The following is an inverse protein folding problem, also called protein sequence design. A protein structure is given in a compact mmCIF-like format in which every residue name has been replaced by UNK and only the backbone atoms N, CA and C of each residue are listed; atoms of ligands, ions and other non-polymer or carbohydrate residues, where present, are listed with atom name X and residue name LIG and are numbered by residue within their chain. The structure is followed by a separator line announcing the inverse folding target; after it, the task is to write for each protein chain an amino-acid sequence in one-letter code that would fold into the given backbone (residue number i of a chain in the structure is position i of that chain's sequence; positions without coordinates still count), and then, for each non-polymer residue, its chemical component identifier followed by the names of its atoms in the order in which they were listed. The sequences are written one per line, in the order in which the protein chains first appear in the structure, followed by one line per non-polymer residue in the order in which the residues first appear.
data_IF_091360884609
#
_entry.id   IF_091360884609
#
_cell.length_a   1.000
_cell.length_b   1.000
_cell.length_c   1.000
_cell.angle_alpha   90.00
_cell.angle_beta   90.00
_cell.angle_gamma   90.00
#
_symmetry.space_group_name_H-M   'P 1'
#
loop_
_entity.id
_entity.type
_entity.pdbx_description
1 polymer ?
#
# COMPACT_ATOMS: atom_id res chain seq x y z
N UNK A 1 15.93 11.53 -37.61
CA UNK A 1 15.72 10.57 -36.62
C UNK A 1 14.84 11.24 -35.73
N UNK A 2 14.37 12.31 -35.48
CA UNK A 2 13.09 12.82 -34.51
C UNK A 2 11.79 11.77 -34.77
N UNK A 3 11.51 11.47 -36.01
CA UNK A 3 10.11 11.30 -36.62
C UNK A 3 10.16 9.48 -36.44
N UNK A 4 11.61 9.10 -36.39
CA UNK A 4 12.10 7.69 -36.49
C UNK A 4 12.08 7.33 -34.75
N UNK A 5 12.60 8.48 -34.20
CA UNK A 5 12.22 7.98 -32.65
C UNK A 5 10.32 7.89 -32.07
N UNK A 6 9.71 9.31 -32.68
CA UNK A 6 8.33 9.30 -32.36
C UNK A 6 7.57 8.36 -32.51
N UNK A 7 8.06 7.82 -33.67
CA UNK A 7 7.07 6.62 -34.84
C UNK A 7 7.28 5.33 -34.09
N UNK A 8 8.73 4.68 -34.27
CA UNK A 8 9.59 3.87 -34.06
C UNK A 8 10.42 3.44 -32.74
N UNK A 9 10.05 4.32 -31.77
CA UNK A 9 10.08 3.87 -30.48
C UNK A 9 8.08 3.23 -29.69
N UNK A 10 7.27 4.13 -30.10
CA UNK A 10 5.91 3.47 -29.63
C UNK A 10 5.85 2.28 -30.54
N UNK A 11 6.22 2.13 -31.70
CA UNK A 11 5.68 0.92 -32.55
C UNK A 11 6.37 -0.19 -32.04
N UNK A 12 7.85 -0.16 -31.37
CA UNK A 12 8.39 -0.93 -30.67
C UNK A 12 8.11 -1.94 -29.48
N UNK A 13 7.79 -0.71 -28.70
CA UNK A 13 6.68 -0.84 -27.86
C UNK A 13 5.44 -1.66 -27.84
N UNK A 14 4.69 -1.58 -28.82
CA UNK A 14 3.46 -1.95 -29.01
C UNK A 14 3.63 -3.67 -29.92
N UNK A 15 4.85 -3.68 -30.59
CA UNK A 15 5.23 -5.30 -30.89
C UNK A 15 5.67 -5.92 -29.81
N UNK A 16 6.67 -5.61 -28.91
CA UNK A 16 7.11 -5.83 -27.50
C UNK A 16 5.80 -6.39 -26.70
N UNK A 17 4.75 -5.47 -26.67
CA UNK A 17 3.46 -5.77 -25.24
C UNK A 17 2.36 -6.64 -26.32
N UNK A 18 2.05 -6.63 -27.46
CA UNK A 18 1.49 -7.45 -28.05
C UNK A 18 1.05 -8.85 -27.84
N UNK A 19 1.40 -9.72 -27.67
CA UNK A 19 1.23 -10.72 -26.46
C UNK A 19 0.43 -10.94 -25.17
N UNK A 20 0.99 -10.03 -24.71
CA UNK A 20 0.49 -9.40 -23.53
C UNK A 20 -1.12 -8.78 -23.85
N UNK A 21 -0.91 -7.81 -25.05
CA UNK A 21 -2.46 -7.10 -25.02
C UNK A 21 -3.83 -8.08 -25.94
N UNK A 22 -3.06 -8.97 -26.68
CA UNK A 22 -3.82 -10.37 -27.24
C UNK A 22 -4.09 -10.89 -25.76
N UNK A 23 -3.15 -11.46 -24.85
CA UNK A 23 -4.31 -12.16 -23.62
C UNK A 23 -5.07 -11.42 -22.79
N UNK A 24 -4.66 -10.25 -22.87
CA UNK A 24 -5.83 -9.20 -22.35
C UNK A 24 -7.02 -8.52 -22.91
N UNK A 25 -6.84 -8.64 -24.50
CA UNK A 25 -8.12 -8.24 -25.14
C UNK A 25 -9.22 -8.49 -24.76
N UNK A 26 -10.18 -9.37 -23.98
CA UNK A 26 -11.09 -9.87 -23.36
C UNK A 26 -11.61 -8.64 -22.23
N UNK A 27 -10.90 -8.33 -21.33
CA UNK A 27 -10.45 -7.62 -20.67
C UNK A 27 -10.49 -6.46 -20.93
N UNK A 28 -10.04 -5.58 -22.29
CA UNK A 28 -10.45 -4.44 -22.67
C UNK A 28 -11.35 -4.75 -23.31
N UNK A 29 -12.35 -5.33 -23.50
CA UNK A 29 -13.82 -5.32 -23.91
C UNK A 29 -14.44 -5.37 -23.01
N UNK A 30 -14.02 -5.59 -21.69
CA UNK A 30 -15.19 -5.85 -20.65
C UNK A 30 -15.68 -4.58 -19.94
N UNK A 31 -16.81 -4.46 -19.48
CA UNK A 31 -17.32 -3.05 -19.22
C UNK A 31 -16.86 -2.35 -17.55
N UNK A 32 -15.19 -2.99 -17.52
CA UNK A 32 -14.46 -2.56 -16.55
C UNK A 32 -14.10 -1.17 -16.62
N UNK A 33 -14.43 -0.39 -15.70
CA UNK A 33 -14.65 1.65 -15.52
C UNK A 33 -13.67 1.31 -14.38
N UNK A 34 -12.69 2.09 -13.86
CA UNK A 34 -12.56 2.39 -12.56
C UNK A 34 -13.07 3.43 -11.67
N UNK A 35 -13.67 3.12 -10.71
CA UNK A 35 -14.73 3.68 -9.94
C UNK A 35 -14.14 5.08 -9.31
N UNK A 36 -12.76 5.59 -9.56
CA UNK A 36 -12.08 6.38 -9.04
C UNK A 36 -12.34 7.75 -9.34
N UNK A 37 -12.53 8.68 -9.25
CA UNK A 37 -13.16 10.41 -9.42
C UNK A 37 -11.89 11.34 -8.84
N UNK A 38 -12.17 12.40 -10.28
CA UNK A 38 -11.40 13.25 -10.07
C UNK A 38 -11.44 14.39 -8.74
N UNK A 39 -10.53 14.73 -8.32
CA UNK A 39 -11.02 15.53 -6.80
C UNK A 39 -10.13 16.58 -7.17
N UNK A 40 -10.89 18.07 -6.50
CA UNK A 40 -10.15 18.97 -6.56
C UNK A 40 -8.60 19.29 -5.61
N UNK A 41 -8.98 18.16 -4.47
CA UNK A 41 -7.68 18.27 -3.18
C UNK A 41 -6.77 17.02 -3.60
N UNK A 42 -6.74 16.80 -4.66
CA UNK A 42 -5.55 15.88 -5.46
C UNK A 42 -4.60 16.70 -5.36
N UNK A 43 -4.41 17.93 -5.73
CA UNK A 43 -3.42 19.17 -5.67
C UNK A 43 -2.26 18.91 -4.39
N UNK A 44 -3.38 18.45 -3.19
CA UNK A 44 -2.44 18.72 -2.12
C UNK A 44 -2.24 16.99 -2.03
N UNK A 45 -2.15 16.10 -2.67
CA UNK A 45 -1.26 15.00 -2.92
C UNK A 45 -0.14 14.84 -3.65
N UNK A 46 -0.22 15.84 -5.00
CA UNK A 46 0.60 16.37 -5.34
C UNK A 46 1.96 16.60 -4.82
N UNK A 47 1.39 17.55 -3.94
CA UNK A 47 2.33 18.96 -3.28
C UNK A 47 2.75 17.48 -1.55
N UNK A 48 2.34 17.17 -0.87
CA UNK A 48 2.08 16.47 0.65
C UNK A 48 2.99 15.43 0.60
N UNK A 49 2.57 14.70 -0.58
CA UNK A 49 3.12 12.54 -0.92
C UNK A 49 4.76 12.87 -1.35
N UNK A 50 4.86 14.22 -1.68
CA UNK A 50 6.39 14.78 -2.46
C UNK A 50 7.37 14.95 -1.16
N UNK A 51 7.26 15.06 -0.16
CA UNK A 51 7.60 15.79 0.38
C UNK A 51 7.69 17.22 1.04
N UNK A 52 6.83 17.75 0.25
CA UNK A 52 6.76 19.50 0.38
C UNK A 52 7.52 20.36 -0.20
N UNK A 53 8.87 20.38 0.10
CA UNK A 53 10.08 21.28 -0.20
C UNK A 53 10.30 20.54 -1.98
N UNK A 54 10.15 19.68 -2.34
CA UNK A 54 10.71 19.18 -3.70
C UNK A 54 10.06 20.47 -4.79
N UNK A 55 8.35 20.69 -3.73
CA UNK A 55 7.61 21.52 -4.81
C UNK A 55 8.15 22.61 -5.18
N UNK A 56 8.26 23.39 -4.83
CA UNK A 56 8.97 25.24 -4.67
C UNK A 56 10.56 25.00 -5.29
N UNK A 57 11.29 23.85 -5.15
CA UNK A 57 12.53 23.78 -5.62
C UNK A 57 12.33 23.38 -7.37
N UNK A 58 11.29 22.20 -7.55
CA UNK A 58 10.82 22.01 -8.67
C UNK A 58 10.19 23.04 -10.13
N UNK A 59 9.35 23.92 -9.05
CA UNK A 59 9.43 25.02 -9.47
C UNK A 59 10.27 26.49 -10.07
N UNK A 60 11.35 26.22 -9.10
CA UNK A 60 12.50 26.78 -9.09
C UNK A 60 13.15 26.01 -10.03
N UNK A 61 13.60 25.32 -10.71
CA UNK A 61 14.09 24.49 -12.17
C UNK A 61 12.97 24.46 -13.22
N UNK A 62 12.16 24.58 -13.22
CA UNK A 62 10.96 25.07 -14.20
C UNK A 62 11.20 26.54 -14.42
N UNK A 63 10.88 27.40 -13.58
CA UNK A 63 11.73 28.79 -14.08
C UNK A 63 12.91 28.85 -14.93
N UNK A 64 13.92 28.23 -14.11
CA UNK A 64 15.20 28.46 -14.82
C UNK A 64 15.72 27.37 -15.94
N UNK A 65 15.04 26.58 -16.07
CA UNK A 65 14.92 26.06 -17.73
C UNK A 65 13.74 26.67 -18.41
N UNK A 66 12.92 26.74 -17.96
CA UNK A 66 11.94 27.63 -19.39
C UNK A 66 12.61 28.50 -19.98
N UNK A 67 13.43 29.85 -19.26
CA UNK A 67 14.60 30.67 -19.28
C UNK A 67 14.80 30.26 -20.34
N UNK A 68 15.97 28.86 -20.02
CA UNK A 68 16.72 28.14 -21.06
C UNK A 68 16.23 27.29 -22.12
N UNK A 69 15.14 27.50 -21.96
CA UNK A 69 14.59 26.91 -23.81
C UNK A 69 14.69 25.32 -22.99
N UNK A 70 14.89 24.24 -22.41
CA UNK A 70 15.39 23.40 -21.85
C UNK A 70 14.35 22.14 -22.65
N UNK A 71 14.28 21.14 -23.50
CA UNK A 71 13.61 20.77 -24.28
C UNK A 71 13.20 19.85 -22.87
N UNK A 72 13.98 19.07 -21.87
CA UNK A 72 13.64 18.24 -20.91
C UNK A 72 12.51 19.05 -19.80
N UNK A 73 13.03 20.13 -19.34
CA UNK A 73 11.70 20.87 -18.39
C UNK A 73 10.45 21.64 -19.10
N UNK A 74 10.90 21.73 -20.35
CA UNK A 74 9.27 21.64 -21.12
C UNK A 74 8.42 20.30 -20.94
N UNK A 75 9.20 19.56 -21.20
CA UNK A 75 8.37 18.24 -21.67
C UNK A 75 7.86 17.76 -19.92
N UNK A 76 8.63 17.84 -18.96
CA UNK A 76 8.49 17.85 -17.64
C UNK A 76 7.63 18.73 -17.21
N UNK A 77 7.46 20.29 -17.67
CA UNK A 77 6.34 20.97 -17.17
C UNK A 77 4.72 20.38 -17.74
N UNK A 78 5.13 20.44 -18.87
CA UNK A 78 4.07 20.17 -19.79
C UNK A 78 3.30 18.56 -19.36
N UNK A 79 4.37 17.67 -18.91
CA UNK A 79 3.78 16.44 -17.87
C UNK A 79 2.98 16.76 -17.27
N UNK A 80 3.72 18.07 -15.98
CA UNK A 80 2.68 18.12 -14.58
C UNK A 80 1.59 18.72 -15.05
N UNK A 81 1.59 19.61 -15.63
CA UNK A 81 -0.20 19.91 -16.33
C UNK A 81 -0.95 18.88 -16.87
N UNK A 82 -0.40 18.26 -17.15
CA UNK A 82 -1.75 16.95 -17.88
C UNK A 82 -2.06 15.62 -16.88
N UNK A 83 -0.14 15.52 -15.82
CA UNK A 83 -0.91 15.28 -14.64
C UNK A 83 -2.03 15.86 -13.73
N UNK A 84 -1.77 17.65 -13.53
CA UNK A 84 -2.85 17.59 -12.89
C UNK A 84 -4.36 18.35 -13.19
N UNK A 85 -4.77 18.23 -14.53
CA UNK A 85 -5.74 17.94 -15.55
C UNK A 85 -6.35 16.75 -15.41
N UNK A 86 -5.44 15.46 -15.23
CA UNK A 86 -6.59 14.08 -14.87
C UNK A 86 -6.73 13.82 -14.17
N UNK A 87 -5.59 14.28 -12.92
CA UNK A 87 -5.94 14.15 -11.56
C UNK A 87 -7.33 15.26 -11.11
N UNK A 88 -7.30 16.75 -11.52
CA UNK A 88 -8.44 17.65 -10.66
C UNK A 88 -9.31 18.43 -11.57
N UNK A 89 -8.36 18.53 -12.80
CA UNK A 89 -10.03 19.71 -13.33
C UNK A 89 -10.36 18.83 -14.59
N UNK A 90 -10.22 17.76 -15.04
CA UNK A 90 -10.45 17.28 -16.43
C UNK A 90 -10.90 17.76 -17.66
N UNK A 91 -9.88 19.09 -18.27
CA UNK A 91 -10.33 20.02 -19.41
C UNK A 91 -10.00 18.63 -20.67
N UNK A 92 -8.77 18.22 -20.66
CA UNK A 92 -8.98 17.00 -21.81
C UNK A 92 -9.90 15.96 -22.01
N UNK A 93 -10.27 15.49 -20.46
CA UNK A 93 -11.46 14.61 -20.93
C UNK A 93 -12.77 15.25 -21.65
N UNK A 94 -12.87 16.56 -20.87
CA UNK A 94 -14.35 17.35 -21.57
C UNK A 94 -13.98 17.67 -22.73
N UNK A 95 -12.63 18.04 -23.40
CA UNK A 95 -12.87 18.41 -24.64
C UNK A 95 -12.84 17.09 -25.59
N UNK A 96 -12.05 16.45 -25.41
CA UNK A 96 -11.40 14.94 -26.26
C UNK A 96 -12.21 13.37 -25.58
N UNK A 97 -12.76 13.48 -24.16
CA UNK A 97 -13.49 12.32 -24.04
C UNK A 97 -14.42 11.39 -24.93
N UNK A 98 -14.49 11.79 -26.00
CA UNK A 98 -15.20 10.79 -26.76
C UNK A 98 -14.04 10.23 -28.18
N UNK A 99 -13.13 10.55 -27.72
CA UNK A 99 -12.09 9.89 -28.33
C UNK A 99 -11.17 9.19 -27.45
N UNK A 100 -10.99 9.32 -26.63
CA UNK A 100 -9.89 9.18 -25.39
C UNK A 100 -10.85 8.26 -24.19
N UNK A 101 -11.64 7.81 -23.97
CA UNK A 101 -12.60 7.12 -23.19
C UNK A 101 -12.29 5.64 -23.28
N UNK A 102 -12.05 4.93 -24.33
CA UNK A 102 -11.14 3.56 -24.30
C UNK A 102 -9.96 3.43 -23.46
N UNK A 103 -9.28 4.65 -23.18
CA UNK A 103 -8.37 4.67 -22.09
C UNK A 103 -8.83 5.25 -20.80
N UNK A 104 -9.21 6.62 -20.72
CA UNK A 104 -9.51 7.65 -19.27
C UNK A 104 -10.90 6.91 -18.71
N UNK A 105 -11.37 5.55 -19.36
CA UNK A 105 -12.26 4.57 -18.00
C UNK A 105 -11.38 3.61 -17.29
N UNK A 106 -10.36 3.47 -17.70
CA UNK A 106 -9.23 3.09 -16.80
C UNK A 106 -8.50 4.11 -15.68
N UNK A 107 -7.96 5.61 -15.80
CA UNK A 107 -7.72 6.40 -15.06
C UNK A 107 -8.04 6.27 -13.21
N UNK A 108 -6.89 6.29 -12.70
CA UNK A 108 -6.87 6.34 -11.05
C UNK A 108 -6.94 7.92 -11.20
N UNK A 109 -7.43 9.21 -10.68
CA UNK A 109 -6.80 10.50 -10.33
C UNK A 109 -5.97 9.95 -9.53
N UNK A 110 -6.63 9.89 -8.45
CA UNK A 110 -5.32 9.76 -7.30
C UNK A 110 -4.16 9.20 -7.49
N UNK A 111 -3.91 7.98 -7.48
CA UNK A 111 -2.63 7.39 -8.50
C UNK A 111 -1.93 8.65 -9.43
N UNK A 112 -2.63 9.11 -10.49
CA UNK A 112 -1.83 9.90 -11.00
C UNK A 112 -1.67 10.73 -10.40
N UNK A 113 -2.37 11.70 -9.84
CA UNK A 113 -1.69 13.10 -8.70
C UNK A 113 -0.48 12.20 -7.69
N UNK A 114 -0.51 10.43 -7.01
CA UNK A 114 0.90 10.80 -6.44
C UNK A 114 2.01 9.69 -7.13
N UNK A 115 1.66 9.18 -8.60
CA UNK A 115 3.02 8.83 -8.99
C UNK A 115 3.65 9.67 -10.22
N UNK A 116 2.06 10.57 -10.99
CA UNK A 116 2.39 10.95 -12.12
C UNK A 116 3.46 12.20 -11.78
N UNK A 117 3.44 12.77 -10.76
CA UNK A 117 4.75 14.03 -10.92
C UNK A 117 5.87 13.77 -10.20
N UNK A 118 6.46 12.24 -10.05
CA UNK A 118 7.56 11.81 -9.22
C UNK A 118 8.66 12.14 -10.07
N UNK A 119 8.46 11.87 -11.77
CA UNK A 119 9.50 11.60 -12.68
C UNK A 119 9.99 13.50 -13.26
N UNK A 120 9.26 14.33 -13.32
CA UNK A 120 9.01 15.09 -13.35
C UNK A 120 9.47 15.98 -12.36
N UNK A 121 9.53 16.49 -11.19
CA UNK A 121 9.90 16.58 -9.74
C UNK A 121 11.03 16.26 -9.83
N UNK A 122 11.25 14.74 -10.12
CA UNK A 122 13.15 14.63 -9.95
C UNK A 122 14.01 15.51 -11.00
N UNK A 123 13.66 15.72 -11.98
CA UNK A 123 14.39 16.96 -13.44
C UNK A 123 14.31 18.46 -12.54
N UNK A 124 13.30 18.35 -12.64
CA UNK A 124 12.79 20.34 -11.80
C UNK A 124 13.90 20.61 -10.93
N UNK A 125 13.73 19.58 -9.95
CA UNK A 125 14.18 19.35 -8.53
C UNK A 125 15.45 19.50 -8.48
N UNK A 126 16.05 18.80 -9.31
CA UNK A 126 17.80 18.16 -9.66
C UNK A 126 17.78 19.95 -10.59
N UNK A 127 17.41 20.26 -11.19
CA UNK A 127 17.48 21.67 -12.03
C UNK A 127 17.71 22.92 -10.87
N UNK A 128 16.63 22.87 -9.88
CA UNK A 128 16.52 23.73 -8.68
C UNK A 128 17.95 23.93 -7.63
N UNK A 129 17.63 22.62 -7.12
CA UNK A 129 19.26 21.79 -6.56
C UNK A 129 20.31 22.41 -7.17
N UNK A 130 20.60 22.41 -8.05
CA UNK A 130 21.66 22.53 -8.62
C UNK A 130 21.77 24.13 -8.71
N UNK A 131 21.13 24.89 -9.27
CA UNK A 131 20.91 26.16 -9.48
C UNK A 131 20.86 26.82 -8.13
N UNK A 132 20.05 26.47 -7.03
CA UNK A 132 20.61 26.68 -5.95
C UNK A 132 21.91 26.91 -5.20
N UNK A 133 22.58 25.39 -5.41
CA UNK A 133 24.07 25.19 -4.93
C UNK A 133 25.07 26.26 -6.15
N UNK A 134 25.20 26.32 -7.21
CA UNK A 134 25.50 27.20 -8.23
C UNK A 134 25.40 28.55 -7.98
N UNK A 135 24.49 29.16 -7.06
CA UNK A 135 24.11 30.62 -7.20
C UNK A 135 24.15 31.17 -6.40
N UNK A 136 23.84 30.41 -5.04
CA UNK A 136 23.71 30.54 -3.43
C UNK A 136 24.69 30.30 -3.04
N UNK A 137 25.11 28.71 -3.11
CA UNK A 137 26.25 28.53 -2.22
C UNK A 137 27.30 28.57 -2.46
N UNK A 138 27.67 27.84 -3.77
CA UNK A 138 28.91 27.64 -3.78
C UNK A 138 30.08 28.98 -4.48
N UNK A 139 29.36 29.99 -4.52
CA UNK A 139 29.92 31.22 -4.36
C UNK A 139 30.38 32.14 -3.20
N UNK A 140 29.64 31.45 -2.18
CA UNK A 140 30.15 32.10 -0.78
C UNK A 140 31.04 30.84 -0.04
N UNK A 141 31.32 29.84 -0.41
CA UNK A 141 32.33 28.51 0.00
C UNK A 141 33.56 28.81 -1.07
N UNK A 142 34.10 29.87 -0.25
CA UNK A 142 35.60 30.02 -0.62
C UNK A 142 36.59 28.72 -0.91
N UNK A 143 36.48 27.97 -2.11
CA UNK A 143 36.95 26.49 -2.47
C UNK A 143 37.00 25.57 -0.99
N UNK A 144 35.88 25.02 -0.77
CA UNK A 144 36.11 23.83 0.02
C UNK A 144 37.23 22.97 0.52
N UNK A 145 37.78 23.15 1.58
CA UNK A 145 38.76 22.29 1.82
C UNK A 145 38.58 20.91 2.10
N UNK A 146 38.65 20.00 1.19
CA UNK A 146 37.88 18.88 0.76
C UNK A 146 37.96 17.95 2.72
N UNK A 147 38.62 18.29 3.60
CA UNK A 147 38.18 18.23 5.07
C UNK A 147 36.75 18.39 5.58
N UNK A 148 36.29 19.75 5.16
CA UNK A 148 34.82 20.13 5.58
C UNK A 148 33.69 19.04 4.62
N UNK A 149 34.21 18.36 3.54
CA UNK A 149 33.31 17.29 2.57
C UNK A 149 33.39 16.21 3.72
N UNK A 150 34.61 15.87 3.95
CA UNK A 150 34.59 14.69 4.82
C UNK A 150 34.03 14.74 6.22
N UNK A 151 33.98 15.86 6.91
CA UNK A 151 33.49 15.80 8.01
C UNK A 151 31.85 16.17 7.59
N UNK A 152 31.71 16.53 6.45
CA UNK A 152 29.86 16.71 6.64
C UNK A 152 29.30 15.53 5.80
N UNK A 153 30.18 14.26 5.41
CA UNK A 153 29.56 13.05 5.10
C UNK A 153 30.11 12.10 6.36
N UNK A 154 31.35 12.66 7.14
CA UNK A 154 31.37 11.72 8.48
C UNK A 154 30.08 11.64 9.08
N UNK A 155 29.82 13.04 9.73
CA UNK A 155 28.62 13.71 10.29
C UNK A 155 27.36 12.89 9.95
N UNK A 156 26.52 12.76 8.30
CA UNK A 156 25.96 12.10 7.86
C UNK A 156 25.82 10.43 8.24
N UNK A 157 26.89 10.21 7.74
CA UNK A 157 27.44 8.59 8.13
C UNK A 157 26.99 8.34 9.93
N UNK A 158 27.39 9.13 10.64
CA UNK A 158 27.61 9.27 12.08
C UNK A 158 25.58 9.12 12.55
N UNK A 159 25.46 9.87 11.99
CA UNK A 159 23.48 10.31 11.84
C UNK A 159 23.17 8.87 11.06
N UNK A 160 22.95 8.39 10.18
CA UNK A 160 22.55 7.77 9.74
C UNK A 160 22.71 5.86 10.58
N UNK A 161 24.05 5.86 11.45
CA UNK A 161 24.32 5.04 12.03
C UNK A 161 23.73 5.19 13.64
N UNK A 162 23.40 6.29 13.87
CA UNK A 162 22.63 7.18 15.02
C UNK A 162 21.17 6.77 15.16
N UNK A 163 20.65 6.64 13.88
CA UNK A 163 19.23 6.24 13.30
C UNK A 163 19.42 4.65 13.21
N UNK A 164 20.34 4.40 12.97
CA UNK A 164 19.90 2.99 13.01
C UNK A 164 20.27 1.86 14.22
N UNK A 165 21.57 2.44 15.28
CA UNK A 165 21.38 2.12 16.50
C UNK A 165 20.30 2.44 17.43
N UNK A 166 19.95 3.61 17.43
CA UNK A 166 19.06 4.24 18.17
C UNK A 166 17.21 4.10 17.16
N UNK A 167 17.15 2.98 16.60
CA UNK A 167 15.94 3.13 15.93
C UNK A 167 14.54 2.80 16.79
N UNK A 168 14.60 2.07 17.60
CA UNK A 168 13.76 1.63 19.06
C UNK A 168 13.34 3.20 19.69
N UNK A 169 14.16 3.64 20.22
CA UNK A 169 13.78 4.93 20.87
C UNK A 169 13.55 5.81 19.88
N UNK A 170 13.81 5.97 19.08
CA UNK A 170 13.06 7.04 17.57
C UNK A 170 12.06 6.62 17.16
N UNK A 171 11.67 5.26 16.99
CA UNK A 171 10.35 4.81 16.83
C UNK A 171 9.33 5.37 18.05
N UNK A 172 9.41 4.71 19.30
CA UNK A 172 8.74 4.95 20.98
C UNK A 172 8.77 6.75 20.66
N UNK A 173 9.44 7.28 20.33
CA UNK A 173 9.60 8.92 21.18
C UNK A 173 8.32 10.03 19.51
N UNK A 174 8.41 8.82 18.06
CA UNK A 174 7.75 9.21 17.53
C UNK A 174 6.17 9.01 17.27
N UNK A 175 6.11 8.07 17.87
CA UNK A 175 4.56 7.35 17.83
C UNK A 175 3.47 8.77 18.33
N UNK A 176 3.69 9.66 19.80
CA UNK A 176 3.20 10.66 19.92
C UNK A 176 3.02 11.96 18.60
N UNK A 177 4.02 11.79 18.00
CA UNK A 177 4.39 12.81 16.72
C UNK A 177 4.21 12.66 15.40
N UNK A 178 3.55 11.82 14.72
CA UNK A 178 3.96 11.15 13.66
C UNK A 178 2.54 9.92 13.04
N UNK A 179 1.61 10.79 12.36
CA UNK A 179 0.35 9.73 11.99
C UNK A 179 0.63 9.32 10.76
N UNK A 180 1.33 8.39 10.69
CA UNK A 180 1.81 7.46 9.49
C UNK A 180 0.93 6.41 9.51
N UNK A 181 0.29 6.42 8.11
CA UNK A 181 -0.74 5.27 7.59
C UNK A 181 -0.21 4.36 7.24
N UNK A 182 -0.05 3.14 7.45
CA UNK A 182 0.58 1.62 6.98
C UNK A 182 -0.21 0.59 6.96
N UNK A 183 -0.53 -0.40 6.80
CA UNK A 183 -0.77 -1.73 7.00
C UNK A 183 -0.20 -2.79 6.92
N UNK A 184 0.69 -2.94 8.51
CA UNK A 184 1.78 -3.33 8.31
C UNK A 184 1.65 -4.73 9.14
N UNK A 185 1.86 -5.71 8.85
CA UNK A 185 1.90 -6.99 9.28
C UNK A 185 2.94 -7.57 10.23
N UNK A 186 2.97 -8.22 11.51
CA UNK A 186 4.08 -8.11 11.96
C UNK A 186 4.89 -9.19 11.78
N UNK A 187 6.37 -9.30 12.77
CA UNK A 187 7.04 -10.61 11.63
C UNK A 187 6.57 -12.04 12.37
N UNK A 188 5.50 -11.75 13.97
CA UNK A 188 4.79 -12.80 14.20
C UNK A 188 4.08 -13.22 13.44
N UNK A 189 2.73 -12.33 12.80
CA UNK A 189 1.84 -12.82 12.01
C UNK A 189 2.31 -12.97 10.92
N UNK A 190 3.86 -12.73 10.30
CA UNK A 190 3.84 -13.07 8.53
C UNK A 190 4.65 -14.62 9.09
N UNK A 191 5.06 -15.33 9.84
CA UNK A 191 5.82 -15.98 10.46
C UNK A 191 4.69 -16.98 10.78
N UNK A 192 3.19 -16.83 11.34
CA UNK A 192 1.79 -17.86 11.38
C UNK A 192 1.20 -17.67 10.25
N UNK A 193 1.03 -16.95 9.15
CA UNK A 193 0.95 -17.33 8.00
C UNK A 193 1.42 -17.83 7.12
N UNK A 194 2.95 -17.66 7.73
CA UNK A 194 4.26 -18.50 6.62
C UNK A 194 3.84 -20.24 7.25
N UNK A 195 3.84 -20.23 8.43
CA UNK A 195 3.40 -22.19 8.93
C UNK A 195 2.24 -22.73 8.28
N UNK A 196 0.94 -21.52 8.07
CA UNK A 196 -0.23 -22.06 7.49
C UNK A 196 0.33 -22.65 5.99
N UNK A 197 0.75 -21.62 5.19
CA UNK A 197 1.31 -22.18 3.74
C UNK A 197 1.98 -23.54 4.30
N UNK A 198 2.89 -23.59 4.90
CA UNK A 198 4.00 -24.65 4.85
C UNK A 198 3.57 -26.02 5.49
N UNK A 199 2.35 -25.94 6.75
CA UNK A 199 1.90 -27.40 7.32
C UNK A 199 0.77 -27.45 6.93
N UNK A 200 -0.45 -26.83 6.23
CA UNK A 200 -1.81 -27.00 6.36
C UNK A 200 -2.09 -27.68 4.89
N UNK A 201 -3.05 -28.31 4.48
CA UNK A 201 -3.43 -28.63 2.96
C UNK A 201 -3.97 -27.26 2.09
N UNK A 202 -3.11 -27.58 1.43
CA UNK A 202 -3.44 -26.77 -0.41
C UNK A 202 -5.02 -25.98 -0.54
N UNK A 203 -5.96 -26.77 0.23
CA UNK A 203 -7.39 -26.28 0.16
C UNK A 203 -7.86 -25.60 1.14
N UNK A 204 -7.03 -26.01 2.38
CA UNK A 204 -7.98 -25.75 3.85
C UNK A 204 -7.76 -24.13 3.83
N UNK A 205 -9.40 -24.16 4.49
CA UNK A 205 -9.83 -22.61 4.59
C UNK A 205 -9.75 -21.77 5.98
N UNK A 206 -9.60 -20.58 5.88
CA UNK A 206 -9.01 -19.68 6.95
C UNK A 206 -10.01 -18.68 7.66
N UNK A 207 -10.37 -18.76 8.33
CA UNK A 207 -10.97 -17.34 9.37
C UNK A 207 -9.79 -16.86 9.79
N UNK A 208 -9.82 -15.36 9.30
CA UNK A 208 -8.70 -14.38 9.58
C UNK A 208 -9.37 -13.58 10.34
N UNK A 209 -9.17 -12.66 11.28
CA UNK A 209 -9.43 -11.61 11.94
C UNK A 209 -9.91 -10.71 10.68
N UNK A 210 -11.08 -10.59 11.99
CA UNK A 210 -12.24 -8.97 10.88
C UNK A 210 -11.64 -7.84 10.77
N UNK A 211 -11.32 -7.49 10.20
CA UNK A 211 -10.83 -5.99 9.73
C UNK A 211 -10.11 -5.93 8.91
N UNK A 212 -9.99 -4.50 8.06
CA UNK A 212 -8.69 -4.20 7.18
C UNK A 212 -7.49 -3.81 7.72
N UNK A 213 -6.37 -4.44 7.40
CA UNK A 213 -5.04 -3.83 7.79
C UNK A 213 -4.68 -5.38 8.44
N UNK A 214 -5.43 -6.07 9.21
CA UNK A 214 -5.22 -7.22 9.71
C UNK A 214 -4.96 -8.50 9.02
N UNK A 215 -6.15 -8.77 8.38
CA UNK A 215 -6.84 -9.72 7.97
C UNK A 215 -6.24 -9.61 6.63
N UNK A 216 -5.67 -9.17 5.58
CA UNK A 216 -5.89 -8.53 4.47
C UNK A 216 -4.40 -9.15 3.72
N UNK A 217 -3.51 -9.58 4.79
CA UNK A 217 -2.19 -10.61 4.40
C UNK A 217 -2.39 -11.92 4.30
N UNK A 218 -3.44 -12.26 5.14
CA UNK A 218 -3.56 -13.81 5.46
C UNK A 218 -3.76 -14.41 3.80
N UNK A 219 -4.56 -14.24 2.92
CA UNK A 219 -4.33 -15.10 1.53
C UNK A 219 -3.59 -14.61 0.78
N UNK A 220 -2.68 -13.87 1.29
CA UNK A 220 -1.13 -13.56 0.18
C UNK A 220 -0.10 -14.09 0.66
N UNK A 221 0.40 -14.28 2.16
CA UNK A 221 1.52 -14.83 2.43
C UNK A 221 0.94 -16.44 2.78
N UNK A 222 -0.32 -16.36 3.75
CA UNK A 222 -0.36 -18.30 3.43
C UNK A 222 -0.97 -18.82 2.23
N UNK A 223 -1.14 -18.26 1.19
CA UNK A 223 -1.70 -18.81 -0.25
C UNK A 223 -2.80 -19.89 0.07
N UNK A 224 -4.18 -19.73 1.42
CA UNK A 224 -4.84 -20.29 1.74
C UNK A 224 -6.11 -19.54 1.17
N UNK A 225 -7.25 -20.20 0.83
CA UNK A 225 -8.82 -19.54 1.27
C UNK A 225 -9.22 -18.81 2.34
N UNK A 226 -9.39 -18.02 2.43
CA UNK A 226 -9.54 -16.72 3.76
C UNK A 226 -10.60 -16.36 3.70
N UNK A 227 -11.56 -16.27 4.50
CA UNK A 227 -12.76 -15.86 5.11
C UNK A 227 -12.80 -13.81 4.48
N UNK A 228 -11.69 -13.22 5.20
CA UNK A 228 -11.55 -11.87 5.24
C UNK A 228 -10.49 -11.40 4.14
N UNK A 229 -10.84 -10.67 3.34
CA UNK A 229 -9.88 -9.89 2.52
C UNK A 229 -10.47 -8.61 2.29
N UNK A 230 -8.97 -7.28 1.52
CA UNK A 230 -9.59 -6.27 1.20
C UNK A 230 -10.20 -6.69 -0.02
N UNK A 231 -11.72 -5.56 -0.32
CA UNK A 231 -12.40 -5.47 -0.65
C UNK A 231 -11.55 -4.50 -1.90
N UNK A 232 -11.58 -4.84 -3.32
CA UNK A 232 -10.92 -3.61 -4.32
C UNK A 232 -11.81 -3.16 -4.83
N UNK A 233 -12.35 -1.96 -5.12
CA UNK A 233 -13.12 -1.02 -5.76
C UNK A 233 -13.39 -1.79 -7.49
N UNK A 234 -13.10 -2.54 -7.58
CA UNK A 234 -12.94 -3.29 -9.23
C UNK A 234 -13.82 -4.70 -9.13
N UNK A 235 -13.82 -5.60 -7.73
CA UNK A 235 -14.34 -6.57 -7.23
C UNK A 235 -16.13 -6.34 -7.70
N UNK A 236 -16.73 -7.31 -8.46
CA UNK A 236 -17.89 -7.66 -8.50
C UNK A 236 -19.11 -8.85 -7.98
N UNK A 237 -20.34 -8.65 -8.05
CA UNK A 237 -20.88 -9.92 -7.20
C UNK A 237 -20.44 -10.02 -6.26
N UNK A 238 -19.88 -9.51 -5.27
CA UNK A 238 -19.11 -10.20 -3.89
C UNK A 238 -20.48 -10.02 -2.80
N UNK A 239 -21.58 -10.12 -2.87
CA UNK A 239 -22.47 -9.83 -1.97
C UNK A 239 -22.82 -11.14 -1.37
N UNK A 240 -22.13 -12.30 -1.68
CA UNK A 240 -22.29 -13.80 -1.41
C UNK A 240 -20.94 -13.45 -0.01
N UNK A 241 -19.77 -13.83 -0.31
CA UNK A 241 -19.15 -13.33 0.28
C UNK A 241 -18.69 -12.55 1.52
N UNK A 242 -19.47 -11.11 1.03
CA UNK A 242 -19.76 -10.30 2.37
C UNK A 242 -20.70 -10.52 3.34
N UNK A 243 -21.94 -11.63 2.43
CA UNK A 243 -22.65 -11.49 3.90
C UNK A 243 -22.02 -12.75 4.63
N UNK A 244 -21.46 -13.86 3.97
CA UNK A 244 -20.35 -14.89 4.65
C UNK A 244 -19.36 -13.88 6.08
N UNK A 245 -18.36 -12.72 5.23
CA UNK A 245 -17.78 -12.15 6.67
C UNK A 245 -18.98 -11.59 7.22
N UNK A 246 -19.75 -11.17 7.31
CA UNK A 246 -20.65 -10.31 8.07
C UNK A 246 -21.21 -12.07 9.11
N UNK A 247 -21.61 -13.08 8.90
CA UNK A 247 -21.87 -13.71 9.24
C UNK A 247 -20.98 -14.66 10.53
N UNK A 248 -19.67 -14.61 9.77
CA UNK A 248 -18.75 -15.00 10.47
C UNK A 248 -17.90 -14.17 11.30
N UNK A 249 -18.46 -12.99 11.78
CA UNK A 249 -18.13 -11.81 12.76
C UNK A 249 -18.61 -12.70 14.21
N UNK A 250 -19.59 -12.93 14.06
CA UNK A 250 -20.46 -13.48 14.95
C UNK A 250 -19.20 -14.41 15.99
N UNK A 251 -18.63 -15.29 15.46
CA UNK A 251 -17.23 -15.85 15.89
C UNK A 251 -16.65 -15.34 16.77
N UNK A 252 -16.28 -14.03 16.24
CA UNK A 252 -15.24 -13.15 16.34
C UNK A 252 -15.41 -12.09 17.75
N UNK A 253 -16.92 -11.93 17.96
CA UNK A 253 -17.90 -11.30 19.00
C UNK A 253 -17.93 -12.25 20.11
N UNK A 254 -17.43 -13.68 20.19
CA UNK A 254 -17.88 -14.46 21.32
C UNK A 254 -17.08 -15.99 20.87
N UNK A 255 -15.55 -16.35 20.64
CA UNK A 255 -15.10 -17.39 20.68
C UNK A 255 -15.29 -18.34 20.79
N UNK A 256 -15.97 -18.45 22.91
CA UNK A 256 -16.46 -19.48 23.51
C UNK A 256 -17.32 -19.76 23.15
N UNK A 257 -18.45 -19.11 22.37
CA UNK A 257 -20.21 -19.93 22.20
C UNK A 257 -19.99 -21.12 21.34
N UNK A 258 -20.82 -21.91 22.27
CA UNK A 258 -20.45 -23.58 21.36
C UNK A 258 -21.06 -23.59 19.99
N UNK A 259 -22.06 -22.86 19.94
CA UNK A 259 -22.71 -22.34 18.80
C UNK A 259 -22.38 -21.76 17.32
N UNK A 260 -21.41 -21.14 17.62
CA UNK A 260 -20.27 -20.99 16.95
C UNK A 260 -19.91 -22.00 16.01
N UNK A 261 -18.91 -23.29 16.80
CA UNK A 261 -18.61 -24.67 16.34
C UNK A 261 -19.25 -24.95 14.97
N UNK A 262 -20.83 -25.29 15.19
CA UNK A 262 -21.66 -25.28 13.92
C UNK A 262 -21.73 -24.28 13.08
N UNK A 263 -21.51 -23.45 13.43
CA UNK A 263 -21.20 -22.02 12.58
C UNK A 263 -19.68 -21.76 11.09
N UNK A 264 -18.89 -22.67 12.12
CA UNK A 264 -17.16 -22.92 11.61
C UNK A 264 -17.72 -24.45 10.30
N UNK A 265 -18.13 -25.23 10.88
CA UNK A 265 -18.88 -26.26 10.46
C UNK A 265 -19.08 -26.17 9.04
N UNK A 266 -20.15 -25.33 9.22
CA UNK A 266 -21.09 -24.79 8.06
C UNK A 266 -20.33 -24.02 6.71
N UNK A 267 -19.25 -23.14 7.20
CA UNK A 267 -18.40 -22.77 6.62
C UNK A 267 -17.17 -23.34 5.57
N UNK A 268 -16.98 -24.83 6.25
CA UNK A 268 -16.20 -25.29 6.20
C UNK A 268 -14.51 -24.91 6.42
N UNK A 269 -14.64 -23.67 7.79
CA UNK A 269 -13.21 -23.70 8.00
C UNK A 269 -12.19 -24.43 9.03
N UNK A 270 -11.16 -24.77 8.55
CA UNK A 270 -10.39 -25.84 8.96
C UNK A 270 -9.44 -24.76 9.61
N UNK A 271 -9.17 -24.10 9.77
CA UNK A 271 -8.21 -22.85 10.75
C UNK A 271 -8.50 -21.58 10.63
N UNK A 272 -8.27 -21.26 12.41
CA UNK A 272 -8.27 -19.57 12.89
C UNK A 272 -7.06 -19.44 13.21
N UNK A 273 -7.01 -18.00 12.15
CA UNK A 273 -5.57 -16.95 12.53
C UNK A 273 -6.22 -15.86 13.12
N UNK A 274 -5.20 -15.45 14.30
CA UNK A 274 -5.49 -14.65 15.63
C UNK A 274 -4.30 -13.77 15.18
N UNK A 275 -3.93 -12.82 14.75
CA UNK A 275 -2.87 -11.74 14.91
C UNK A 275 -2.28 -11.05 15.79
N UNK A 276 -0.84 -10.64 16.58
CA UNK A 276 -0.54 -10.56 17.43
C UNK A 276 -0.82 -9.85 18.26
N UNK A 277 -1.11 -8.90 17.45
CA UNK A 277 -1.93 -7.38 18.31
C UNK A 277 -3.24 -7.71 19.18
N UNK A 278 -3.99 -8.99 18.59
CA UNK A 278 -5.63 -8.52 19.18
C UNK A 278 -5.22 -9.66 20.74
N UNK A 279 -3.86 -10.78 20.35
CA UNK A 279 -3.43 -11.16 21.59
C UNK A 279 -2.35 -10.72 23.07
N UNK A 280 -1.91 -10.27 21.94
CA UNK A 280 -0.72 -9.22 22.93
C UNK A 280 -0.99 -7.59 22.47
N UNK A 281 -1.80 -6.67 22.67
CA UNK A 281 -2.12 -5.42 22.09
C UNK A 281 -0.83 -4.55 23.00
N UNK A 282 0.09 -5.00 23.42
CA UNK A 282 1.27 -4.03 23.98
C UNK A 282 2.56 -4.32 23.13
N UNK A 283 2.45 -5.29 22.08
CA UNK A 283 2.93 -5.54 20.95
C UNK A 283 3.26 -4.09 20.23
N UNK A 284 2.25 -3.23 19.82
CA UNK A 284 2.17 -2.14 19.34
C UNK A 284 3.28 -0.93 19.29
N UNK A 285 3.41 -1.38 20.44
CA UNK A 285 4.20 -0.17 21.00
C UNK A 285 6.47 -0.20 20.12
N UNK A 286 6.38 -1.71 20.05
CA UNK A 286 7.38 -2.14 19.55
C UNK A 286 7.38 -2.03 17.44
N UNK A 287 6.00 -2.32 17.34
CA UNK A 287 5.98 -2.48 15.87
C UNK A 287 6.24 -1.09 15.43
N UNK A 288 6.65 -0.89 14.00
CA UNK A 288 6.66 0.19 13.00
C UNK A 288 5.46 0.64 12.53
N UNK A 289 4.36 1.24 13.14
CA UNK A 289 3.22 1.30 12.94
C UNK A 289 2.34 2.36 13.07
N UNK A 290 3.14 3.38 14.42
CA UNK A 290 2.16 4.69 14.68
C UNK A 290 1.08 4.72 14.59
N UNK A 291 -0.31 3.98 14.48
CA UNK A 291 -1.41 4.00 14.48
C UNK A 291 -1.74 2.67 15.19
N UNK A 292 -2.78 2.68 16.03
CA UNK A 292 -3.17 1.45 16.90
C UNK A 292 -4.19 0.47 15.97
N UNK A 293 -4.30 -0.72 15.77
CA UNK A 293 -5.41 -0.92 14.80
C UNK A 293 -6.64 -1.06 15.59
N UNK A 294 -7.93 -0.91 14.79
CA UNK A 294 -9.10 -1.18 15.43
C UNK A 294 -9.39 -0.14 17.05
N UNK A 295 -9.70 1.11 16.41
CA UNK A 295 -9.57 2.11 17.92
C UNK A 295 -11.15 1.71 18.18
N UNK A 296 -12.01 1.45 17.17
CA UNK A 296 -13.72 1.32 17.24
C UNK A 296 -14.10 0.18 16.95
N UNK A 297 -13.64 -0.80 16.70
CA UNK A 297 -14.24 -1.74 15.45
C UNK A 297 -14.95 -3.50 16.08
N UNK A 298 -14.51 -3.71 16.85
CA UNK A 298 -14.89 -4.70 17.31
C UNK A 298 -15.04 -5.48 18.70
N UNK A 299 -16.02 -5.45 19.42
CA UNK A 299 -16.10 -5.89 20.95
C UNK A 299 -15.59 -7.47 21.35
N UNK A 300 -14.78 -7.96 21.36
CA UNK A 300 -14.45 -9.70 21.87
C UNK A 300 -15.01 -9.76 23.06
N UNK A 301 -16.60 -11.23 23.22
CA UNK A 301 -16.65 -11.12 24.66
C UNK A 301 -16.25 -12.33 25.27
N UNK A 302 -15.25 -12.81 24.41
CA UNK A 302 -14.18 -14.16 25.10
C UNK A 302 -12.92 -13.75 24.05
N UNK A 303 -11.75 -14.76 24.91
CA UNK A 303 -10.81 -15.08 23.75
C UNK A 303 -10.47 -16.27 22.86
N UNK A 304 -10.23 -16.34 21.67
CA UNK A 304 -9.80 -17.68 20.82
C UNK A 304 -9.38 -18.65 21.70
N UNK A 305 -8.63 -18.53 22.83
CA UNK A 305 -8.16 -19.36 23.65
C UNK A 305 -9.88 -20.22 24.26
N UNK A 306 -10.48 -19.59 24.33
CA UNK A 306 -11.57 -19.69 25.29
C UNK A 306 -12.63 -20.91 24.67
N UNK A 307 -12.02 -21.10 23.32
CA UNK A 307 -13.24 -21.82 22.39
C UNK A 307 -12.67 -23.57 22.83
N UNK A 308 -13.36 -24.36 22.68
CA UNK A 308 -13.25 -25.86 23.08
C UNK A 308 -13.63 -26.60 22.22
N UNK A 309 -13.35 -25.64 21.12
CA UNK A 309 -13.56 -27.04 19.71
C UNK A 309 -12.42 -26.49 18.68
N UNK A 310 -11.84 -25.51 19.45
CA UNK A 310 -10.61 -25.25 18.76
C UNK A 310 -9.12 -25.75 19.27
N UNK A 311 -8.09 -26.12 18.51
CA UNK A 311 -6.63 -26.56 19.16
C UNK A 311 -5.36 -25.26 18.99
N UNK A 312 -4.78 -25.01 19.41
CA UNK A 312 -3.89 -24.41 19.23
C UNK A 312 -2.44 -24.93 18.80
N UNK A 313 -2.63 -24.98 17.60
CA UNK A 313 -1.57 -25.74 16.66
C UNK A 313 -0.18 -24.62 16.56
N UNK A 314 -0.20 -23.14 16.36
CA UNK A 314 1.16 -22.39 16.60
C UNK A 314 1.12 -20.93 17.51
N UNK A 315 1.75 -20.86 18.17
CA UNK A 315 1.87 -19.64 18.56
C UNK A 315 3.13 -19.17 18.49
N UNK A 316 3.52 -17.97 17.85
CA UNK A 316 4.98 -16.93 17.88
C UNK A 316 4.64 -15.91 18.88
N UNK A 317 4.82 -15.51 19.60
CA UNK A 317 4.90 -13.89 19.78
C UNK A 317 3.56 -13.40 20.38
N UNK A 318 2.77 -14.18 20.19
CA UNK A 318 1.02 -13.96 20.47
C UNK A 318 0.41 -14.25 19.12
N UNK A 319 1.18 -14.19 17.81
CA UNK A 319 0.78 -14.46 16.45
C UNK A 319 0.30 -16.00 16.91
N UNK A 320 -1.12 -16.66 16.70
CA UNK A 320 -1.83 -17.70 17.09
C UNK A 320 -2.24 -18.57 15.62
N UNK A 321 -2.48 -19.61 15.31
CA UNK A 321 -3.45 -20.17 14.75
C UNK A 321 -3.75 -21.36 15.67
N UNK A 322 -5.05 -21.69 15.30
CA UNK A 322 -5.79 -22.70 16.20
C UNK A 322 -6.56 -23.90 14.16
N UNK A 323 -6.81 -25.21 14.67
CA UNK A 323 -7.12 -25.77 14.37
C UNK A 323 -8.47 -26.36 14.79
N UNK A 324 -9.76 -26.19 13.50
CA UNK A 324 -10.93 -26.78 13.96
C UNK A 324 -11.73 -28.23 14.40
N UNK A 325 -11.37 -28.95 15.26
CA UNK A 325 -11.43 -29.92 16.22
C UNK A 325 -13.21 -30.35 16.21
N UNK A 326 -13.85 -28.95 15.88
CA UNK A 326 -15.06 -29.06 16.37
C UNK A 326 -16.35 -30.22 15.36
N UNK A 327 -15.71 -31.38 14.35
CA UNK A 327 -16.43 -32.60 13.96
C UNK A 327 -15.94 -34.06 14.71
N UNK A 328 -15.22 -33.87 15.83
CA UNK A 328 -15.20 -34.63 16.88
C UNK A 328 -15.94 -34.76 17.49
N UNK A 329 -16.25 -33.44 18.09
CA UNK A 329 -17.74 -33.64 19.25
C UNK A 329 -19.48 -34.04 19.23
N UNK A 330 -19.29 -33.97 17.78
CA UNK A 330 -20.66 -34.47 17.05
C UNK A 330 -20.74 -35.90 16.96
N UNK A 331 -19.43 -36.72 16.83
CA UNK A 331 -19.56 -38.07 17.04
C UNK A 331 -19.52 -38.70 18.38
N UNK A 332 -19.13 -38.15 19.47
CA UNK A 332 -19.04 -38.58 20.65
C UNK A 332 -20.33 -37.95 21.80
N UNK A 333 -21.04 -37.52 21.24
CA UNK A 333 -22.48 -37.60 22.02
C UNK A 333 -23.31 -38.30 21.82
#
# INVERSE_FOLDING_TARGET
VWLVLALGVPLIALVAVAAWLFNIRDLLGAPITSPFERDANYWQVMVLYHGVLIVPIAVLGAVVGLKQRRQDVILAVGWLLLVLDFAVFGVIEAIFGGLLGPILRYDYPFSIAWHGPIIPYTILGGIGLLWLWDRVIEPHLSAPPYRAAYGVLATLIVLALGVLAFNRELLVNSKDQANFFGAFSSHADTEAMTWLRENTPPDARVLNFPGPQEGDWVPVIAERDSVYYRMQPFFQNAEASLAEQERLRAFWQNPADADNAALLAEHNIDYVIVPQVVTNPNSIETMYRWRIPFAEALEMRSEVADADYLELVFDVDGAQVYEFSGQQLAISG
#
